data_IF_874557874081
#
_entry.id   IF_874557874081
#
_cell.length_a   1.000
_cell.length_b   1.000
_cell.length_c   1.000
_cell.angle_alpha   90.00
_cell.angle_beta   90.00
_cell.angle_gamma   90.00
#
_symmetry.space_group_name_H-M   'P 1'
#
loop_
_entity.id
_entity.type
_entity.pdbx_description
1 polymer ?
#
# COMPACT_ATOMS: atom_id res chain seq x y z
N UNK A 1 -41.00 8.65 30.10
CA UNK A 1 -41.25 9.98 29.19
C UNK A 1 -42.12 9.05 27.72
N UNK A 2 -43.16 9.52 27.42
CA UNK A 2 -44.05 9.35 26.74
C UNK A 2 -44.01 9.73 25.44
N UNK A 3 -43.64 9.01 24.83
CA UNK A 3 -43.13 9.70 22.89
C UNK A 3 -44.89 9.86 22.80
N UNK A 4 -45.24 11.03 22.15
CA UNK A 4 -46.31 11.10 21.40
C UNK A 4 -46.60 10.59 20.01
N UNK A 5 -48.08 9.68 19.16
CA UNK A 5 -48.16 9.29 18.85
C UNK A 5 -47.83 10.40 17.00
N UNK A 6 -48.15 11.09 17.36
CA UNK A 6 -47.28 12.21 15.84
C UNK A 6 -46.17 12.34 15.70
N UNK A 7 -45.24 11.68 16.46
CA UNK A 7 -43.99 11.65 16.24
C UNK A 7 -43.61 10.84 15.47
N UNK A 8 -44.20 10.08 15.26
CA UNK A 8 -43.71 8.68 14.45
C UNK A 8 -43.46 9.12 13.25
N UNK A 9 -43.94 9.49 12.10
CA UNK A 9 -43.47 10.14 11.39
C UNK A 9 -42.13 11.05 11.01
N UNK A 10 -42.27 11.98 11.75
CA UNK A 10 -40.72 12.32 11.59
C UNK A 10 -39.42 11.52 12.21
N UNK A 11 -39.55 10.62 12.90
CA UNK A 11 -38.39 9.78 13.49
C UNK A 11 -37.89 9.07 11.89
N UNK A 12 -39.22 8.76 11.44
CA UNK A 12 -38.76 8.00 9.97
C UNK A 12 -37.93 9.08 9.13
N UNK A 13 -38.79 10.16 8.41
CA UNK A 13 -38.05 11.35 8.01
C UNK A 13 -36.43 11.04 8.43
N UNK A 14 -36.33 11.67 9.33
CA UNK A 14 -34.43 11.58 10.23
C UNK A 14 -33.86 10.50 9.62
N UNK A 15 -34.68 9.32 9.77
CA UNK A 15 -33.62 7.92 9.06
C UNK A 15 -33.93 8.29 8.23
N UNK A 16 -34.46 8.11 6.83
CA UNK A 16 -34.42 8.41 5.47
C UNK A 16 -33.56 9.04 5.40
N UNK A 17 -33.43 10.54 5.38
CA UNK A 17 -32.99 11.91 5.64
C UNK A 17 -31.35 11.03 5.90
N UNK A 18 -31.13 10.90 6.87
CA UNK A 18 -29.76 10.58 7.30
C UNK A 18 -29.04 9.46 6.41
N UNK A 19 -30.07 8.46 6.14
CA UNK A 19 -29.68 7.38 5.16
C UNK A 19 -29.01 7.81 4.09
N UNK A 20 -29.84 8.83 3.41
CA UNK A 20 -29.85 9.80 1.53
C UNK A 20 -28.35 10.38 1.68
N UNK A 21 -28.17 11.38 2.57
CA UNK A 21 -27.27 12.01 3.11
C UNK A 21 -26.12 11.13 3.40
N UNK A 22 -26.04 9.98 3.91
CA UNK A 22 -24.75 9.22 4.07
C UNK A 22 -24.42 8.67 3.30
N UNK A 23 -25.57 8.13 2.07
CA UNK A 23 -24.71 7.50 0.93
C UNK A 23 -24.53 8.64 -0.23
N UNK A 24 -25.39 9.60 0.31
CA UNK A 24 -24.44 10.63 -1.41
C UNK A 24 -23.23 11.40 -0.96
N UNK A 25 -23.32 11.34 0.80
CA UNK A 25 -21.26 11.69 1.23
C UNK A 25 -20.48 11.03 0.85
N UNK A 26 -20.95 9.71 1.05
CA UNK A 26 -19.77 8.88 1.25
C UNK A 26 -19.65 8.11 -0.17
N UNK A 27 -20.41 8.13 -0.86
CA UNK A 27 -20.01 7.59 -2.82
C UNK A 27 -19.96 8.83 -3.22
N UNK A 28 -20.18 10.09 -3.51
CA UNK A 28 -20.15 11.12 -4.58
C UNK A 28 -19.35 12.31 -3.50
N UNK A 29 -20.09 12.99 -2.65
CA UNK A 29 -19.62 13.95 -2.05
C UNK A 29 -17.82 13.42 -1.27
N UNK A 30 -16.73 12.39 -1.81
CA UNK A 30 -16.02 12.07 -0.95
C UNK A 30 -15.64 11.87 0.32
N UNK A 31 -17.03 12.03 1.27
CA UNK A 31 -17.13 11.68 2.79
C UNK A 31 -16.21 10.71 3.47
N UNK A 32 -15.00 10.66 3.88
CA UNK A 32 -14.60 9.65 4.64
C UNK A 32 -14.62 9.31 6.13
N UNK A 33 -14.00 8.41 7.03
CA UNK A 33 -14.27 9.15 8.47
C UNK A 33 -12.86 9.25 8.55
N UNK A 34 -12.90 9.54 9.55
CA UNK A 34 -11.38 10.30 10.41
C UNK A 34 -10.50 8.66 10.23
N UNK A 35 -10.46 7.90 11.03
CA UNK A 35 -10.22 6.53 10.90
C UNK A 35 -9.62 6.40 9.27
N UNK A 36 -10.65 6.20 8.36
CA UNK A 36 -9.97 5.83 6.88
C UNK A 36 -9.22 6.60 6.24
N UNK A 37 -9.34 8.01 6.97
CA UNK A 37 -7.87 8.89 6.04
C UNK A 37 -7.22 9.03 6.60
N UNK A 38 -6.67 8.55 8.15
CA UNK A 38 -5.72 8.66 8.74
C UNK A 38 -4.86 7.31 7.92
N UNK A 39 -5.69 6.07 7.96
CA UNK A 39 -4.69 4.93 7.34
C UNK A 39 -4.64 5.40 5.79
N UNK A 40 -5.01 5.74 5.00
CA UNK A 40 -4.83 6.64 3.81
C UNK A 40 -3.73 7.11 3.77
N UNK A 41 -3.90 8.13 4.09
CA UNK A 41 -2.08 8.87 5.12
C UNK A 41 -0.97 8.06 4.92
N UNK A 42 -1.24 7.02 6.33
CA UNK A 42 0.13 6.03 6.64
C UNK A 42 0.49 5.15 5.21
N UNK A 43 -0.62 4.67 4.46
CA UNK A 43 -0.49 3.85 3.40
C UNK A 43 0.14 4.78 2.46
N UNK A 44 -0.21 5.90 2.13
CA UNK A 44 0.52 6.66 1.42
C UNK A 44 1.69 7.07 1.16
N UNK A 45 1.65 7.48 2.81
CA UNK A 45 3.29 7.40 3.89
C UNK A 45 3.96 6.42 3.02
N UNK A 46 3.44 5.16 3.23
CA UNK A 46 4.53 4.19 3.11
C UNK A 46 4.67 3.11 1.76
N UNK A 47 3.52 3.73 0.65
CA UNK A 47 3.78 3.72 -0.62
C UNK A 47 4.97 4.83 -1.56
N UNK A 48 4.77 5.87 -0.74
CA UNK A 48 5.79 6.99 -1.20
C UNK A 48 7.22 6.84 -0.66
N UNK A 49 7.41 5.84 0.11
CA UNK A 49 8.90 5.58 1.17
C UNK A 49 9.46 4.95 0.45
N UNK A 50 8.36 3.65 -0.12
CA UNK A 50 9.23 2.43 -0.73
C UNK A 50 9.32 3.01 -2.30
N UNK A 51 8.75 3.77 -2.85
CA UNK A 51 8.94 4.55 -4.27
C UNK A 51 10.34 4.98 -4.40
N UNK A 52 10.38 5.84 -3.26
CA UNK A 52 11.30 6.32 -2.95
C UNK A 52 12.93 5.66 -2.65
N UNK A 53 12.49 4.90 -1.97
CA UNK A 53 13.67 3.94 -1.66
C UNK A 53 14.09 2.90 -2.94
N UNK A 54 13.22 2.47 -3.64
CA UNK A 54 13.75 2.19 -5.04
C UNK A 54 15.05 2.68 -5.86
N UNK A 55 15.69 4.15 -5.84
CA UNK A 55 16.90 4.55 -6.66
C UNK A 55 17.95 3.59 -5.37
N UNK A 56 17.44 3.80 -4.12
CA UNK A 56 18.71 3.14 -3.16
C UNK A 56 18.75 1.44 -3.27
N UNK A 57 17.41 1.18 -3.63
CA UNK A 57 17.63 -0.49 -4.11
C UNK A 57 18.11 -0.69 -5.08
N UNK A 58 18.49 -0.13 -6.07
CA UNK A 58 18.85 -0.24 -7.72
C UNK A 58 20.50 0.40 -7.10
N UNK A 59 20.88 1.17 -6.54
CA UNK A 59 22.34 1.32 -6.16
C UNK A 59 23.04 0.45 -5.52
N UNK A 60 22.54 0.12 -4.66
CA UNK A 60 22.86 -1.66 -3.48
C UNK A 60 23.29 -2.45 -4.91
N UNK A 61 22.13 -2.49 -5.77
CA UNK A 61 22.39 -3.29 -6.46
C UNK A 61 23.65 -3.47 -7.49
N UNK A 62 23.77 -2.27 -7.92
CA UNK A 62 24.48 -1.70 -8.73
C UNK A 62 26.36 -1.68 -8.34
N UNK A 63 26.25 -1.28 -6.53
CA UNK A 63 27.74 -1.61 -5.96
C UNK A 63 27.70 -2.99 -5.13
N UNK A 64 26.89 -3.87 -5.99
CA UNK A 64 27.19 -5.14 -5.41
C UNK A 64 27.94 -5.89 -5.91
N UNK A 65 29.00 -6.53 -5.45
CA UNK A 65 30.13 -7.77 -6.26
C UNK A 65 29.41 -9.20 -7.00
N UNK A 66 28.38 -9.35 -6.53
CA UNK A 66 27.37 -10.39 -6.50
C UNK A 66 26.63 -10.23 -7.23
N UNK A 67 26.03 -9.47 -8.16
CA UNK A 67 25.26 -8.98 -8.79
C UNK A 67 24.82 -9.49 -9.93
N UNK A 68 25.61 -10.17 -10.54
CA UNK A 68 25.41 -10.83 -11.80
C UNK A 68 24.69 -12.14 -11.64
N UNK A 69 25.07 -12.96 -9.99
CA UNK A 69 25.32 -14.34 -9.64
C UNK A 69 23.49 -14.16 -9.35
N UNK A 70 23.45 -13.11 -8.12
CA UNK A 70 21.98 -12.39 -7.36
C UNK A 70 20.79 -12.30 -8.88
N UNK A 71 21.19 -11.45 -9.77
CA UNK A 71 20.36 -11.59 -10.61
C UNK A 71 19.74 -12.52 -11.59
N UNK A 72 20.97 -13.65 -11.85
CA UNK A 72 20.58 -14.31 -12.62
C UNK A 72 19.69 -15.78 -11.56
N UNK A 73 19.48 -15.62 -10.14
CA UNK A 73 18.81 -16.03 -9.31
C UNK A 73 17.87 -15.50 -9.53
N UNK A 74 17.50 -14.31 -9.36
CA UNK A 74 16.28 -13.22 -9.63
C UNK A 74 15.31 -13.76 -11.08
N UNK A 75 16.29 -13.94 -12.03
CA UNK A 75 15.32 -14.37 -13.81
C UNK A 75 14.97 -15.41 -13.40
N UNK A 76 15.45 -16.78 -13.02
CA UNK A 76 15.33 -18.01 -12.78
C UNK A 76 13.70 -18.35 -11.92
N UNK A 77 13.60 -17.33 -11.15
CA UNK A 77 12.51 -17.46 -9.71
C UNK A 77 11.62 -16.75 -10.06
N UNK A 78 10.14 -17.41 -10.06
CA UNK A 78 9.00 -16.74 -10.36
C UNK A 78 8.05 -15.92 -8.60
N UNK A 79 7.29 -15.50 -9.47
CA UNK A 79 6.39 -14.84 -8.08
C UNK A 79 6.63 -14.76 -6.81
N UNK A 80 6.23 -15.69 -5.41
CA UNK A 80 6.45 -15.24 -4.36
C UNK A 80 8.52 -15.74 -4.08
N UNK A 81 8.88 -16.62 -4.74
CA UNK A 81 10.01 -17.25 -4.82
C UNK A 81 10.73 -16.14 -5.52
N UNK A 82 10.75 -15.43 -6.68
CA UNK A 82 11.32 -14.40 -6.88
C UNK A 82 11.41 -12.96 -5.77
N UNK A 83 10.37 -12.70 -5.30
CA UNK A 83 10.41 -11.64 -3.92
C UNK A 83 11.33 -11.64 -3.17
N UNK A 84 10.91 -13.56 -2.43
CA UNK A 84 11.53 -13.91 -1.47
C UNK A 84 13.14 -13.97 -1.78
N UNK A 85 13.88 -14.32 -2.53
CA UNK A 85 15.07 -14.25 -3.31
C UNK A 85 15.53 -12.79 -3.57
N UNK A 86 14.61 -11.44 -3.80
CA UNK A 86 14.90 -10.58 -3.74
C UNK A 86 15.45 -9.91 -2.39
N UNK A 87 14.84 -10.60 -1.41
CA UNK A 87 14.58 -9.90 0.08
C UNK A 87 16.09 -10.52 0.73
N UNK A 88 16.48 -11.79 0.17
CA UNK A 88 17.69 -12.58 0.75
C UNK A 88 18.76 -11.96 0.32
N UNK A 89 18.55 -11.04 -1.29
CA UNK A 89 19.85 -10.54 -1.67
C UNK A 89 20.28 -8.96 -0.70
N UNK A 90 19.20 -8.69 0.40
CA UNK A 90 19.78 -7.60 1.19
C UNK A 90 19.72 -5.98 0.52
N UNK A 91 19.01 -6.01 -0.80
CA UNK A 91 18.88 -4.58 -1.31
C UNK A 91 17.71 -4.27 -1.52
N UNK A 92 16.82 -5.30 -0.76
CA UNK A 92 15.26 -4.76 -0.55
C UNK A 92 15.09 -4.18 0.78
N UNK A 93 16.11 -4.05 1.77
CA UNK A 93 16.23 -3.52 3.13
C UNK A 93 16.13 -1.96 3.64
N UNK A 94 15.78 -1.21 4.14
CA UNK A 94 15.40 0.04 4.04
C UNK A 94 16.29 0.16 4.62
N UNK A 95 17.63 1.38 4.83
CA UNK A 95 18.77 2.29 5.83
C UNK A 95 17.94 2.30 7.29
N UNK A 96 18.73 1.93 7.98
CA UNK A 96 18.15 2.09 9.32
C UNK A 96 16.70 0.92 10.17
N UNK A 97 16.82 -0.15 9.06
CA UNK A 97 16.42 -1.33 9.57
C UNK A 97 16.97 -2.60 8.86
N UNK A 98 17.13 -3.43 9.83
CA UNK A 98 17.91 -5.22 9.53
C UNK A 98 16.52 -5.91 8.81
N UNK A 99 15.36 -5.48 8.80
CA UNK A 99 14.43 -6.27 7.92
C UNK A 99 13.83 -5.84 6.57
N UNK A 100 14.60 -6.99 5.56
CA UNK A 100 14.17 -6.78 3.99
C UNK A 100 12.42 -6.55 4.35
N UNK A 101 12.01 -5.32 3.24
CA UNK A 101 10.64 -5.36 2.94
C UNK A 101 10.21 -5.69 1.80
N UNK A 102 9.08 -6.16 1.68
CA UNK A 102 8.42 -6.63 0.75
C UNK A 102 7.93 -5.97 -0.55
N UNK A 103 7.51 -4.69 -0.14
CA UNK A 103 6.74 -3.82 -1.47
C UNK A 103 7.84 -3.15 -1.61
N UNK A 104 9.03 -2.95 -0.84
CA UNK A 104 10.38 -2.44 -1.72
C UNK A 104 10.87 -3.19 -2.89
N UNK A 105 10.95 -4.68 -1.95
CA UNK A 105 11.21 -5.96 -2.73
C UNK A 105 10.95 -6.16 -4.43
N UNK A 106 9.48 -5.92 -3.79
CA UNK A 106 8.06 -5.68 -5.67
C UNK A 106 8.65 -4.37 -6.63
N UNK A 107 9.04 -3.50 -5.69
CA UNK A 107 9.12 -2.22 -6.27
C UNK A 107 10.59 -1.64 -7.01
N UNK A 108 11.60 -3.18 -6.42
CA UNK A 108 13.32 -2.91 -7.12
C UNK A 108 13.10 -4.06 -8.15
N UNK A 109 12.17 -5.14 -7.95
CA UNK A 109 12.16 -5.82 -9.35
C UNK A 109 11.61 -5.21 -9.87
N UNK A 110 10.73 -4.59 -10.18
CA UNK A 110 10.12 -4.28 -11.22
C UNK A 110 10.94 -3.06 -11.85
N UNK A 111 11.69 -1.94 -11.04
CA UNK A 111 12.42 -1.04 -11.71
C UNK A 111 13.98 -1.77 -11.84
N UNK A 112 14.13 -3.22 -12.02
CA UNK A 112 15.54 -4.19 -11.95
C UNK A 112 14.90 -4.56 -13.59
N UNK A 113 14.25 -4.18 -14.42
CA UNK A 113 14.08 -4.65 -15.55
C UNK A 113 14.02 -6.20 -16.26
N UNK A 114 14.36 -6.87 -15.12
CA UNK A 114 14.77 -8.29 -15.22
C UNK A 114 14.18 -8.91 -16.52
N UNK A 115 12.94 -8.53 -16.78
CA UNK A 115 12.31 -9.13 -18.44
C UNK A 115 12.78 -7.90 -19.24
N UNK A 116 14.06 -8.36 -20.06
CA UNK A 116 14.87 -7.57 -21.06
C UNK A 116 13.27 -7.38 -21.66
N UNK A 117 13.33 -6.10 -22.37
CA UNK A 117 12.68 -5.87 -23.48
C UNK A 117 13.49 -6.02 -24.71
#
# INVERSE_FOLDING_TARGET
MTFPNWMKPGIYGVLIGAFSVSILGFNWGGWTTGGNAQKMAENFAADEVTLAMVPVCLNRSEADTERSAKLAVLKDSAGYTRRKAMMDTGWATLPGTDAPNRDLADACLAGLELDGS
#
